data_IF_838506243770
#
_entry.id   IF_838506243770
#
_cell.length_a   1.000
_cell.length_b   1.000
_cell.length_c   1.000
_cell.angle_alpha   90.00
_cell.angle_beta   90.00
_cell.angle_gamma   90.00
#
_symmetry.space_group_name_H-M   'P 1'
#
loop_
_entity.id
_entity.type
_entity.pdbx_description
1 polymer ?
#
# COMPACT_ATOMS: atom_id res chain seq x y z
N UNK A 1 -25.60 32.34 -25.30
CA UNK A 1 -26.29 31.51 -24.61
C UNK A 1 -25.46 30.57 -24.21
N UNK A 2 -24.19 30.36 -23.19
CA UNK A 2 -24.57 31.09 -21.83
C UNK A 2 -25.86 30.06 -21.57
N UNK A 3 -25.50 28.82 -21.18
CA UNK A 3 -25.95 28.27 -20.11
C UNK A 3 -25.14 27.70 -19.20
N UNK A 4 -24.71 28.87 -17.95
CA UNK A 4 -24.14 28.64 -16.67
C UNK A 4 -25.47 27.61 -15.77
N UNK A 5 -25.51 27.25 -16.13
CA UNK A 5 -26.76 25.86 -15.27
C UNK A 5 -25.61 25.64 -14.09
N UNK A 6 -25.67 26.17 -13.21
CA UNK A 6 -25.60 25.93 -11.72
C UNK A 6 -24.32 24.93 -11.31
N UNK A 7 -23.35 25.01 -11.43
CA UNK A 7 -22.07 23.69 -10.95
C UNK A 7 -22.69 23.28 -9.45
N UNK A 8 -23.63 23.95 -8.88
CA UNK A 8 -24.07 23.19 -7.59
C UNK A 8 -24.61 22.06 -6.98
N UNK A 9 -25.35 21.50 -8.34
CA UNK A 9 -26.33 20.67 -8.37
C UNK A 9 -25.26 19.05 -8.36
N UNK A 10 -24.27 19.34 -8.27
CA UNK A 10 -23.20 17.87 -8.33
C UNK A 10 -22.03 18.14 -6.93
N UNK A 11 -21.98 19.33 -6.16
CA UNK A 11 -21.11 19.51 -5.64
C UNK A 11 -21.41 18.98 -3.79
N UNK A 12 -22.52 18.43 -3.59
CA UNK A 12 -22.61 17.39 -2.46
C UNK A 12 -22.09 15.90 -2.48
N UNK A 13 -21.93 15.72 -3.68
CA UNK A 13 -21.41 14.08 -3.98
C UNK A 13 -20.05 14.03 -3.57
N UNK A 14 -19.41 14.97 -3.43
CA UNK A 14 -17.59 15.32 -3.85
C UNK A 14 -17.36 13.81 -2.39
N UNK A 15 -17.82 14.89 -1.35
CA UNK A 15 -17.46 14.43 0.10
C UNK A 15 -18.68 13.80 1.06
N UNK A 16 -19.52 13.05 0.35
CA UNK A 16 -20.74 12.03 0.89
C UNK A 16 -20.66 10.88 0.77
N UNK A 17 -19.45 9.93 0.63
CA UNK A 17 -19.33 8.82 1.15
C UNK A 17 -19.53 7.85 2.31
N UNK A 18 -20.37 8.59 2.71
CA UNK A 18 -20.60 7.26 3.75
C UNK A 18 -20.65 6.24 4.02
N UNK A 19 -20.74 5.49 2.82
CA UNK A 19 -21.25 4.22 2.21
C UNK A 19 -19.12 3.53 1.44
N UNK A 20 -18.42 4.67 1.50
CA UNK A 20 -17.11 4.27 1.30
C UNK A 20 -16.95 3.67 -0.71
N UNK A 21 -18.02 4.62 -1.22
CA UNK A 21 -18.01 4.27 -2.90
C UNK A 21 -18.55 5.79 -3.23
N UNK A 22 -18.20 5.77 -4.24
CA UNK A 22 -19.16 7.26 -5.46
C UNK A 22 -19.47 6.94 -6.65
N UNK A 23 -20.20 7.59 -7.38
CA UNK A 23 -20.10 7.66 -8.87
C UNK A 23 -19.35 9.02 -9.17
N UNK A 24 -18.51 9.02 -9.85
CA UNK A 24 -17.81 9.98 -9.96
C UNK A 24 -18.37 11.52 -11.22
N UNK A 25 -18.40 12.66 -11.11
CA UNK A 25 -19.59 13.03 -11.18
C UNK A 25 -19.16 13.53 -12.73
N UNK A 26 -17.40 13.79 -13.54
CA UNK A 26 -17.12 14.03 -14.11
C UNK A 26 -16.97 12.61 -15.35
N UNK A 27 -16.71 11.40 -14.27
CA UNK A 27 -17.34 10.43 -15.24
C UNK A 27 -18.85 10.08 -16.00
N UNK A 28 -19.42 10.59 -15.03
CA UNK A 28 -20.98 10.38 -14.95
C UNK A 28 -21.29 11.57 -16.47
N UNK A 29 -20.39 12.23 -16.79
CA UNK A 29 -20.72 13.19 -17.81
C UNK A 29 -20.34 12.04 -19.12
N UNK A 30 -19.18 11.86 -19.17
CA UNK A 30 -19.07 10.80 -20.51
C UNK A 30 -20.02 9.32 -20.83
N UNK A 31 -20.74 9.37 -21.87
CA UNK A 31 -21.72 8.42 -22.14
C UNK A 31 -21.28 6.97 -22.38
N UNK A 32 -20.07 6.99 -22.95
CA UNK A 32 -19.22 5.93 -23.23
C UNK A 32 -18.89 4.87 -21.93
N UNK A 33 -19.10 5.20 -21.11
CA UNK A 33 -18.28 4.68 -19.49
C UNK A 33 -19.64 4.07 -19.37
N UNK A 34 -19.45 2.76 -18.87
CA UNK A 34 -20.32 1.73 -17.82
C UNK A 34 -20.43 2.27 -16.48
N UNK A 35 -21.31 2.08 -15.47
CA UNK A 35 -21.89 2.44 -14.14
C UNK A 35 -20.83 1.85 -13.54
N UNK A 36 -20.01 0.62 -13.74
CA UNK A 36 -18.76 0.50 -13.44
C UNK A 36 -17.51 1.15 -13.29
N UNK A 37 -17.33 1.65 -14.87
CA UNK A 37 -16.04 2.24 -15.06
C UNK A 37 -16.71 4.05 -13.92
N UNK A 38 -17.66 4.36 -13.53
CA UNK A 38 -18.01 5.55 -13.02
C UNK A 38 -18.23 5.40 -11.52
N UNK A 39 -18.37 4.36 -11.16
CA UNK A 39 -17.55 3.56 -9.61
C UNK A 39 -16.43 3.84 -9.35
N UNK A 40 -16.24 4.63 -8.24
CA UNK A 40 -14.79 5.14 -7.80
C UNK A 40 -14.99 5.11 -6.06
N UNK A 41 -14.01 4.42 -5.31
CA UNK A 41 -13.81 4.02 -4.31
C UNK A 41 -13.43 5.70 -3.97
N UNK A 42 -13.37 6.40 -2.44
CA UNK A 42 -12.85 7.83 -2.42
C UNK A 42 -11.33 7.24 -1.65
N UNK A 43 -10.97 8.35 -1.72
CA UNK A 43 -9.37 8.40 -1.13
C UNK A 43 -9.69 8.81 -0.05
N UNK A 44 -10.36 8.33 0.96
CA UNK A 44 -10.21 8.38 2.44
C UNK A 44 -8.96 7.94 3.27
N UNK A 45 -8.02 8.36 3.08
CA UNK A 45 -7.14 8.22 4.37
C UNK A 45 -6.98 9.84 5.15
N UNK A 46 -6.90 10.05 6.43
CA UNK A 46 -6.89 11.13 7.10
C UNK A 46 -5.75 11.94 6.37
N UNK A 47 -4.88 12.46 7.40
CA UNK A 47 -3.47 13.42 6.83
C UNK A 47 -2.70 12.72 5.49
N UNK A 48 -3.38 11.02 5.17
CA UNK A 48 -2.66 9.97 4.21
C UNK A 48 -3.63 9.68 3.66
N UNK A 49 -2.72 9.71 2.25
CA UNK A 49 -3.53 9.07 0.89
C UNK A 49 -3.92 7.60 1.03
N UNK A 50 -5.14 6.91 1.02
CA UNK A 50 -5.19 5.47 1.38
C UNK A 50 -4.73 5.02 -0.13
N UNK A 51 -4.43 5.75 -1.53
CA UNK A 51 -3.74 5.02 -2.81
C UNK A 51 -3.30 6.01 -3.00
N UNK A 52 -2.09 5.27 -3.60
CA UNK A 52 -0.83 5.73 -4.31
C UNK A 52 -0.94 7.00 -5.14
N UNK A 53 -1.92 6.01 -6.36
CA UNK A 53 -2.12 6.54 -7.51
C UNK A 53 -3.14 6.97 -7.91
N UNK A 54 -4.12 7.72 -6.58
CA UNK A 54 -5.78 7.32 -7.00
C UNK A 54 -6.37 7.85 -8.36
N UNK A 55 -6.19 9.03 -8.83
CA UNK A 55 -6.10 9.48 -9.81
C UNK A 55 -5.76 8.86 -10.78
N UNK A 56 -4.64 8.37 -10.78
CA UNK A 56 -4.41 7.29 -12.19
C UNK A 56 -5.15 6.08 -11.89
N UNK A 57 -5.97 5.80 -11.06
CA UNK A 57 -6.33 4.41 -10.95
C UNK A 57 -8.30 4.32 -11.41
N UNK A 58 -8.95 5.81 -11.40
CA UNK A 58 -9.84 6.13 -12.21
C UNK A 58 -9.74 6.07 -13.50
N UNK A 59 -8.89 7.04 -13.86
CA UNK A 59 -8.36 6.89 -15.45
C UNK A 59 -7.60 5.97 -16.11
N UNK A 60 -7.65 4.60 -15.77
CA UNK A 60 -7.38 3.55 -16.35
C UNK A 60 -9.01 3.06 -17.04
N UNK A 61 -10.13 3.33 -16.48
CA UNK A 61 -11.45 3.01 -17.01
C UNK A 61 -11.49 1.34 -17.60
N UNK A 62 -11.30 0.68 -16.36
CA UNK A 62 -10.84 -0.61 -16.62
C UNK A 62 -12.37 -1.65 -16.79
N UNK A 63 -12.79 -2.32 -17.25
CA UNK A 63 -14.06 -3.26 -17.38
C UNK A 63 -13.67 -3.94 -16.20
N UNK A 64 -14.45 -4.42 -15.57
CA UNK A 64 -14.75 -5.82 -14.63
C UNK A 64 -13.92 -6.73 -14.61
N UNK A 65 -13.96 -7.25 -16.10
CA UNK A 65 -13.09 -8.48 -16.55
C UNK A 65 -11.78 -7.54 -16.69
N UNK A 66 -11.19 -7.08 -16.83
CA UNK A 66 -9.82 -6.22 -16.94
C UNK A 66 -9.45 -6.29 -15.44
N UNK A 67 -10.33 -5.49 -14.46
CA UNK A 67 -9.63 -5.77 -12.72
C UNK A 67 -9.69 -6.99 -12.62
N UNK A 68 -10.63 -7.90 -12.79
CA UNK A 68 -10.40 -9.41 -12.17
C UNK A 68 -9.15 -9.95 -13.02
N UNK A 69 -8.88 -9.82 -14.02
CA UNK A 69 -7.44 -10.18 -15.06
C UNK A 69 -6.35 -9.84 -14.13
N UNK A 70 -6.52 -8.18 -13.50
CA UNK A 70 -5.52 -7.64 -13.22
C UNK A 70 -5.30 -7.96 -11.55
N UNK A 71 -5.87 -8.45 -10.98
CA UNK A 71 -5.74 -8.90 -9.60
C UNK A 71 -4.83 -10.25 -9.62
N UNK A 72 -5.92 -11.04 -10.56
CA UNK A 72 -4.86 -12.54 -10.78
C UNK A 72 -3.37 -11.88 -11.32
N UNK A 73 -2.84 -11.08 -12.64
CA UNK A 73 -1.78 -10.59 -13.07
C UNK A 73 -0.60 -9.85 -11.92
N UNK A 74 -1.64 -9.69 -11.17
CA UNK A 74 -0.80 -8.71 -10.24
C UNK A 74 -0.35 -10.10 -9.25
N UNK A 75 -0.95 -10.58 -8.81
CA UNK A 75 -1.11 -12.21 -7.76
C UNK A 75 0.35 -12.82 -8.44
N UNK A 76 0.57 -13.25 -9.23
CA UNK A 76 0.84 -14.48 -10.29
C UNK A 76 2.62 -13.05 -10.49
N UNK A 77 2.50 -12.17 -10.87
CA UNK A 77 3.57 -10.98 -11.12
C UNK A 77 4.27 -11.02 -10.04
N UNK A 78 3.69 -10.18 -8.66
CA UNK A 78 4.47 -10.69 -7.37
C UNK A 78 4.92 -12.19 -7.07
N UNK A 79 4.12 -13.18 -7.41
CA UNK A 79 5.01 -14.36 -6.66
C UNK A 79 5.98 -15.15 -7.85
N UNK A 80 6.26 -14.34 -9.25
CA UNK A 80 7.52 -15.13 -9.44
C UNK A 80 8.53 -13.61 -9.68
N UNK A 81 8.19 -12.34 -9.47
CA UNK A 81 8.99 -11.05 -9.05
C UNK A 81 9.93 -11.44 -7.76
N UNK A 82 9.66 -12.57 -6.54
CA UNK A 82 10.17 -12.17 -5.22
C UNK A 82 11.88 -11.81 -5.49
N UNK A 83 12.52 -12.29 -6.61
CA UNK A 83 13.97 -12.50 -7.17
C UNK A 83 14.50 -10.97 -7.09
N UNK A 84 13.40 -10.10 -7.78
CA UNK A 84 13.73 -8.49 -7.96
C UNK A 84 13.86 -8.05 -6.22
N UNK A 85 13.35 -8.67 -5.09
CA UNK A 85 13.21 -7.86 -3.89
C UNK A 85 14.66 -7.71 -3.55
N UNK A 86 15.56 -8.57 -3.47
CA UNK A 86 17.00 -8.30 -3.47
C UNK A 86 18.10 -7.04 -3.57
N UNK A 87 17.67 -6.68 -5.06
CA UNK A 87 18.00 -6.17 -6.22
C UNK A 87 17.79 -4.38 -6.06
N UNK A 88 16.15 -4.11 -5.54
CA UNK A 88 15.21 -2.76 -5.60
C UNK A 88 16.50 -1.88 -4.78
N UNK A 89 17.48 -1.94 -3.64
CA UNK A 89 18.01 -1.15 -3.40
C UNK A 89 19.68 -0.89 -4.01
N UNK A 90 19.36 -1.88 -5.09
CA UNK A 90 20.88 -1.45 -5.22
C UNK A 90 21.14 -0.60 -5.82
N UNK A 91 22.43 0.16 -6.15
CA UNK A 91 22.82 1.20 -7.38
C UNK A 91 22.75 1.27 -8.72
N UNK A 92 22.26 2.31 -9.23
CA UNK A 92 21.60 2.63 -10.25
C UNK A 92 22.40 1.59 -11.90
N UNK A 93 23.61 1.58 -11.80
CA UNK A 93 24.40 0.96 -12.78
C UNK A 93 23.96 -0.77 -12.07
N UNK A 94 24.06 -1.38 -11.57
CA UNK A 94 23.32 -2.80 -11.21
C UNK A 94 21.76 -2.81 -11.25
N UNK A 95 21.26 -2.08 -10.80
CA UNK A 95 19.43 -1.79 -10.26
C UNK A 95 18.70 -1.74 -11.84
N UNK A 96 19.50 -0.78 -13.20
CA UNK A 96 18.78 -0.62 -14.21
C UNK A 96 18.96 -2.35 -15.04
N UNK A 97 19.70 -2.85 -15.14
CA UNK A 97 19.87 -4.23 -16.02
C UNK A 97 18.38 -5.14 -15.64
N UNK A 98 18.37 -4.82 -13.99
CA UNK A 98 17.57 -6.17 -13.08
C UNK A 98 15.81 -5.64 -13.36
N UNK A 99 15.73 -4.32 -13.65
CA UNK A 99 14.66 -3.99 -13.46
C UNK A 99 14.38 -3.74 -14.96
N UNK A 100 14.91 -3.42 -16.01
CA UNK A 100 14.64 -3.96 -17.77
C UNK A 100 13.82 -5.17 -17.67
N UNK A 101 15.03 -6.33 -16.80
CA UNK A 101 14.47 -7.60 -16.66
C UNK A 101 13.43 -8.23 -16.25
N UNK A 102 13.12 -7.33 -15.29
CA UNK A 102 11.84 -7.43 -14.58
C UNK A 102 10.42 -7.17 -15.31
N UNK A 103 10.87 -5.52 -16.30
CA UNK A 103 9.80 -4.79 -16.86
C UNK A 103 9.33 -5.94 -17.76
N UNK A 104 10.60 -6.87 -18.20
CA UNK A 104 10.06 -7.72 -19.53
C UNK A 104 9.39 -9.24 -19.01
N UNK A 105 9.63 -9.50 -17.97
CA UNK A 105 9.07 -10.34 -16.89
C UNK A 105 7.22 -10.12 -17.11
N UNK A 106 7.20 -9.32 -16.05
CA UNK A 106 5.83 -8.78 -16.30
C UNK A 106 5.12 -8.26 -17.13
N UNK A 107 5.65 -7.69 -18.30
CA UNK A 107 4.70 -7.77 -19.31
C UNK A 107 4.76 -9.12 -20.31
N UNK A 108 5.68 -10.07 -20.47
CA UNK A 108 5.63 -11.83 -20.65
C UNK A 108 3.87 -12.34 -19.51
N UNK A 109 4.41 -12.18 -18.93
CA UNK A 109 2.96 -11.97 -17.77
C UNK A 109 1.86 -12.38 -18.15
N UNK A 110 1.35 -10.52 -18.02
CA UNK A 110 0.95 -9.81 -19.06
C UNK A 110 0.11 -10.41 -19.75
N UNK A 111 1.19 -10.82 -20.91
CA UNK A 111 0.09 -11.81 -22.13
C UNK A 111 -0.35 -13.09 -21.93
N UNK A 112 -0.36 -13.88 -20.52
CA UNK A 112 -1.12 -15.21 -20.56
C UNK A 112 -2.51 -14.41 -20.15
N UNK A 113 -3.13 -12.82 -20.58
CA UNK A 113 -4.17 -11.95 -20.16
C UNK A 113 -4.85 -11.43 -20.77
N UNK A 114 -6.10 -11.88 -21.60
CA UNK A 114 -6.81 -10.86 -22.74
C UNK A 114 -6.96 -9.54 -22.33
N UNK A 115 -7.13 -9.13 -21.46
CA UNK A 115 -7.89 -7.57 -21.01
C UNK A 115 -6.85 -6.73 -20.28
N UNK A 116 -5.52 -7.39 -20.08
CA UNK A 116 -4.08 -6.55 -19.46
C UNK A 116 -3.60 -5.87 -20.85
N UNK A 117 -3.73 -4.49 -21.18
CA UNK A 117 -2.63 -4.25 -22.11
C UNK A 117 -1.77 -3.79 -21.64
N UNK A 118 -0.54 -3.36 -22.34
CA UNK A 118 0.89 -2.53 -22.11
C UNK A 118 1.09 -1.47 -21.22
N UNK A 119 0.33 -0.66 -21.35
CA UNK A 119 0.00 0.67 -20.10
C UNK A 119 0.11 -0.15 -19.01
N UNK A 120 -0.99 -1.15 -18.45
CA UNK A 120 -1.24 -1.51 -17.24
C UNK A 120 -0.12 -2.55 -16.74
N UNK A 121 0.60 -3.35 -17.49
CA UNK A 121 1.17 -3.98 -17.11
C UNK A 121 2.28 -3.29 -16.92
N UNK A 122 2.98 -2.50 -17.56
CA UNK A 122 4.29 -1.37 -17.04
C UNK A 122 3.93 -0.68 -15.49
N UNK A 123 2.37 -0.16 -15.34
CA UNK A 123 2.17 0.42 -14.41
C UNK A 123 2.01 -0.47 -12.76
N UNK A 124 1.71 -1.61 -13.19
CA UNK A 124 1.72 -2.79 -12.10
C UNK A 124 3.21 -2.78 -11.98
N UNK A 125 4.36 -3.10 -12.94
CA UNK A 125 5.17 -3.37 -12.54
C UNK A 125 6.24 -2.16 -11.46
N UNK A 126 5.96 -1.04 -12.36
CA UNK A 126 6.32 0.06 -11.29
C UNK A 126 5.89 0.53 -9.77
N UNK A 127 5.08 0.38 -9.81
CA UNK A 127 4.06 -0.10 -8.79
C UNK A 127 4.53 -1.09 -7.95
N UNK A 128 4.94 -1.95 -8.00
CA UNK A 128 5.62 -3.35 -7.46
C UNK A 128 6.22 -2.99 -7.02
N UNK A 129 7.66 -2.46 -7.96
CA UNK A 129 9.01 -2.00 -7.27
C UNK A 129 8.96 -0.64 -6.75
N UNK A 130 8.68 0.19 -6.41
CA UNK A 130 8.03 1.30 -5.72
C UNK A 130 8.00 0.58 -4.58
N UNK A 131 6.65 0.04 -4.05
CA UNK A 131 6.40 -0.32 -3.07
C UNK A 131 7.23 -1.34 -2.30
N UNK A 132 8.28 -2.70 -2.95
CA UNK A 132 9.35 -3.27 -2.55
C UNK A 132 10.35 -2.31 -1.60
N UNK A 133 10.16 -1.22 -2.47
CA UNK A 133 11.46 -0.64 -2.00
C UNK A 133 11.01 0.32 -0.63
N UNK A 134 9.93 1.01 -1.39
CA UNK A 134 9.35 1.52 -0.19
C UNK A 134 9.45 0.79 1.20
N UNK A 135 8.96 -0.62 1.22
CA UNK A 135 8.74 -1.49 2.32
C UNK A 135 10.41 -2.01 3.05
N UNK A 136 11.41 -2.12 1.64
CA UNK A 136 12.76 -2.44 2.39
C UNK A 136 13.22 -1.04 3.33
N UNK A 137 13.03 0.08 2.35
CA UNK A 137 13.30 1.47 2.79
C UNK A 137 12.72 1.51 4.66
N UNK A 138 11.65 1.46 4.42
CA UNK A 138 10.65 1.75 5.77
C UNK A 138 10.58 0.49 6.63
N UNK A 139 9.85 -0.46 6.83
CA UNK A 139 9.01 -1.25 6.87
C UNK A 139 9.97 -2.41 7.39
N UNK A 140 10.85 -3.39 6.56
CA UNK A 140 11.58 -4.49 6.47
C UNK A 140 12.20 -4.62 7.84
N UNK A 141 12.22 -5.38 8.86
CA UNK A 141 13.13 -5.70 10.02
C UNK A 141 12.82 -4.43 10.94
N UNK A 142 11.66 -3.58 11.32
CA UNK A 142 11.27 -2.32 12.10
C UNK A 142 10.50 -2.81 13.55
N UNK A 143 9.66 -4.10 13.29
CA UNK A 143 9.42 -4.92 13.81
C UNK A 143 10.07 -5.39 15.21
N UNK A 144 10.90 -6.08 14.34
CA UNK A 144 12.29 -6.73 15.48
C UNK A 144 13.05 -5.57 16.12
N UNK A 145 13.44 -4.69 15.50
CA UNK A 145 14.17 -3.65 16.23
C UNK A 145 12.91 -2.74 17.67
N UNK A 146 11.14 -2.60 17.08
CA UNK A 146 10.76 -2.57 18.76
C UNK A 146 9.84 -3.46 19.24
N UNK A 147 10.58 -4.70 18.84
CA UNK A 147 10.48 -5.63 20.11
C UNK A 147 11.76 -5.24 20.94
N UNK A 148 12.88 -5.33 20.65
CA UNK A 148 13.93 -5.13 20.96
C UNK A 148 14.33 -3.74 21.79
N UNK A 149 13.31 -2.59 21.58
CA UNK A 149 12.99 -1.37 22.77
C UNK A 149 12.34 -1.47 23.95
N UNK A 150 11.30 -2.65 23.17
CA UNK A 150 9.89 -2.72 23.83
C UNK A 150 10.33 -3.62 25.09
N UNK A 151 11.26 -4.61 25.01
CA UNK A 151 11.85 -5.28 25.99
C UNK A 151 12.56 -4.68 27.01
N UNK A 152 13.51 -3.28 26.61
CA UNK A 152 14.48 -2.66 27.50
C UNK A 152 13.42 -1.54 28.14
N UNK A 153 12.56 -1.49 27.53
CA UNK A 153 11.48 -0.42 28.09
C UNK A 153 10.31 -1.44 29.18
N UNK A 154 10.16 -2.32 28.96
CA UNK A 154 9.30 -2.96 29.88
C UNK A 154 9.80 -3.73 31.22
N UNK A 155 11.22 -4.24 30.84
CA UNK A 155 12.20 -5.03 31.77
C UNK A 155 13.22 -4.04 32.29
N UNK A 156 13.42 -2.91 31.86
CA UNK A 156 14.67 -2.49 32.24
C UNK A 156 14.13 -0.91 33.17
N UNK A 157 12.95 -0.86 33.18
CA UNK A 157 12.36 0.39 32.92
C UNK A 157 12.76 1.83 32.53
N UNK A 158 13.31 1.51 31.45
CA UNK A 158 14.02 2.70 30.74
C UNK A 158 13.21 3.45 29.63
N UNK A 159 13.34 4.92 29.53
CA UNK A 159 13.12 5.42 28.50
C UNK A 159 12.95 5.33 27.23
N UNK A 160 12.07 5.18 26.53
CA UNK A 160 12.26 5.09 24.62
C UNK A 160 13.93 5.17 23.94
N UNK A 161 13.77 6.67 24.23
CA UNK A 161 15.46 7.39 23.62
C UNK A 161 16.95 6.40 24.57
N UNK A 162 16.88 5.53 26.01
CA UNK A 162 17.63 5.29 26.35
C UNK A 162 17.74 3.41 25.88
N UNK A 163 16.49 2.92 25.76
CA UNK A 163 16.74 1.74 25.01
C UNK A 163 16.79 1.98 23.10
N UNK A 164 16.50 2.78 22.73
CA UNK A 164 17.00 3.42 21.26
C UNK A 164 18.38 3.14 20.82
N UNK A 165 19.07 3.94 22.29
CA UNK A 165 20.50 4.08 22.60
C UNK A 165 21.12 2.86 22.38
N UNK A 166 20.53 1.85 23.59
CA UNK A 166 21.23 0.40 24.13
C UNK A 166 21.01 -0.52 22.23
N UNK A 167 19.94 -0.44 21.90
CA UNK A 167 19.54 -0.93 20.51
C UNK A 167 20.83 -0.67 19.62
N UNK A 168 20.64 0.44 19.48
CA UNK A 168 21.82 1.31 18.80
C UNK A 168 22.96 0.01 18.50
N UNK A 169 23.77 0.24 19.95
CA UNK A 169 24.78 -0.12 20.73
C UNK A 169 25.10 -1.52 20.31
N UNK A 170 24.11 -2.31 20.80
CA UNK A 170 24.40 -3.97 20.17
C UNK A 170 23.92 -4.24 18.71
N UNK A 171 23.35 -3.78 18.47
CA UNK A 171 23.05 -3.63 16.92
C UNK A 171 22.14 -4.93 16.44
N UNK A 172 21.24 -5.38 16.96
CA UNK A 172 20.64 -6.42 16.80
C UNK A 172 19.46 -6.69 15.68
N UNK A 173 19.72 -5.70 15.09
CA UNK A 173 18.96 -5.53 13.52
C UNK A 173 19.93 -4.42 12.75
N UNK A 174 20.97 -4.93 11.94
CA UNK A 174 21.74 -4.54 11.65
C UNK A 174 21.26 -3.33 10.09
N UNK A 175 19.90 -3.88 9.73
CA UNK A 175 19.15 -3.79 8.53
C UNK A 175 18.93 -2.31 8.90
N UNK A 176 18.72 -1.80 10.33
CA UNK A 176 17.88 -0.48 11.03
C UNK A 176 18.90 0.00 11.45
N UNK A 177 20.55 -0.05 11.38
CA UNK A 177 21.22 0.76 11.80
C UNK A 177 21.13 2.06 11.63
N UNK A 178 21.05 2.92 9.97
CA UNK A 178 20.91 3.96 9.93
C UNK A 178 19.56 4.46 10.01
N UNK A 179 18.41 3.56 10.19
CA UNK A 179 17.44 4.52 10.68
C UNK A 179 17.22 4.71 12.64
N UNK A 180 17.84 3.86 13.14
CA UNK A 180 17.80 3.99 14.66
C UNK A 180 18.97 5.52 15.08
N UNK A 181 20.04 5.19 14.30
CA UNK A 181 20.89 6.69 14.46
C UNK A 181 20.49 7.77 14.19
N UNK A 182 19.46 7.78 12.66
CA UNK A 182 19.13 9.19 12.63
C UNK A 182 17.99 9.95 13.36
N UNK A 183 17.12 9.15 14.00
CA UNK A 183 16.27 9.06 15.20
C UNK A 183 16.95 9.83 16.11
N UNK A 184 18.31 9.18 16.71
CA UNK A 184 18.85 8.96 18.03
C UNK A 184 19.54 10.85 17.31
N UNK A 185 19.87 11.16 16.42
CA UNK A 185 20.59 12.49 16.00
C UNK A 185 19.58 13.38 15.99
N UNK A 186 18.30 13.17 14.87
CA UNK A 186 17.16 14.02 15.11
C UNK A 186 15.54 13.74 15.60
N UNK A 187 15.57 14.02 17.14
CA UNK A 187 14.63 13.17 17.64
C UNK A 187 13.32 14.00 17.07
N UNK A 188 12.24 13.00 16.97
CA UNK A 188 10.79 13.73 16.08
C UNK A 188 10.96 13.88 14.51
N UNK A 189 12.01 13.36 13.97
CA UNK A 189 12.25 13.52 12.67
C UNK A 189 11.08 12.98 11.24
N UNK A 190 11.63 12.73 10.30
CA UNK A 190 10.72 12.27 9.51
C UNK A 190 9.92 11.12 9.52
N UNK A 191 10.67 10.12 10.33
CA UNK A 191 9.94 9.01 10.39
C UNK A 191 9.27 9.08 11.54
N UNK A 192 9.24 9.76 12.78
CA UNK A 192 8.70 9.71 13.99
C UNK A 192 8.93 8.88 14.80
N UNK A 193 10.07 7.78 15.15
CA UNK A 193 9.97 6.35 15.09
C UNK A 193 9.35 6.74 16.86
N UNK A 194 9.49 7.41 17.82
CA UNK A 194 8.80 7.17 18.76
C UNK A 194 7.43 7.08 18.90
N UNK A 195 6.74 7.75 18.34
CA UNK A 195 5.79 7.70 18.09
C UNK A 195 5.05 6.97 17.37
N UNK A 196 5.50 6.12 16.78
CA UNK A 196 5.53 5.07 15.38
C UNK A 196 5.54 3.73 16.49
N UNK A 197 6.54 3.69 17.71
CA UNK A 197 7.05 2.06 18.59
C UNK A 197 5.70 2.30 19.72
N UNK A 198 5.58 3.85 20.23
CA UNK A 198 3.99 3.87 21.29
C UNK A 198 2.98 3.63 20.91
N UNK A 199 2.25 3.77 19.50
CA UNK A 199 1.73 3.48 18.95
C UNK A 199 1.20 1.94 18.51
N UNK A 200 2.30 0.82 17.98
CA UNK A 200 2.34 -0.38 18.03
C UNK A 200 2.42 -1.21 18.84
N UNK A 201 3.02 -0.35 20.43
CA UNK A 201 3.21 -1.36 21.53
C UNK A 201 2.16 -0.80 22.83
N UNK A 202 0.85 0.37 22.33
CA UNK A 202 -0.24 0.56 23.29
C UNK A 202 -1.22 -1.21 23.57
N UNK A 203 -1.16 -1.06 24.58
CA UNK A 203 -1.68 -2.70 25.00
C UNK A 203 -1.22 -3.35 25.21
N UNK A 204 0.06 -4.13 24.57
CA UNK A 204 0.47 -5.14 24.96
C UNK A 204 0.77 -5.45 26.18
N UNK A 205 0.82 -6.44 26.57
CA UNK A 205 0.71 -6.89 28.12
C UNK A 205 2.33 -7.39 27.88
N UNK A 206 3.16 -7.52 29.39
CA UNK A 206 4.44 -7.73 29.70
C UNK A 206 4.62 -9.23 29.22
N UNK A 207 3.24 -10.15 29.87
CA UNK A 207 2.98 -11.68 30.14
C UNK A 207 3.17 -12.17 28.73
N UNK A 208 3.07 -11.68 27.52
CA UNK A 208 3.02 -12.59 26.38
C UNK A 208 4.55 -12.85 25.85
N UNK A 209 4.29 -14.11 24.95
CA UNK A 209 6.04 -14.04 24.48
C UNK A 209 6.09 -13.43 23.62
N UNK A 210 7.74 -12.93 23.34
CA UNK A 210 8.25 -12.18 22.51
C UNK A 210 7.63 -12.42 20.83
N UNK A 211 7.66 -13.57 20.42
CA UNK A 211 7.05 -14.18 18.94
C UNK A 211 5.96 -13.20 19.11
N UNK A 212 4.50 -13.24 20.25
CA UNK A 212 3.04 -13.14 19.96
C UNK A 212 3.75 -11.39 19.70
N UNK A 213 4.24 -10.59 20.63
CA UNK A 213 4.65 -9.42 20.96
C UNK A 213 4.97 -8.94 19.60
N UNK A 214 6.10 -9.46 18.56
CA UNK A 214 6.74 -9.38 17.33
C UNK A 214 5.30 -9.35 16.25
N UNK A 215 4.61 -10.33 16.52
CA UNK A 215 3.14 -10.46 15.73
C UNK A 215 2.52 -9.32 15.55
N UNK A 216 1.91 -8.86 16.70
CA UNK A 216 1.24 -7.70 16.80
C UNK A 216 1.94 -6.57 16.66
N UNK A 217 3.08 -6.22 16.68
CA UNK A 217 3.76 -4.97 16.58
C UNK A 217 4.41 -4.85 14.97
N UNK A 218 4.51 -6.03 14.45
CA UNK A 218 4.38 -6.38 12.89
C UNK A 218 3.07 -5.86 12.08
N UNK A 219 1.64 -6.96 12.89
CA UNK A 219 0.68 -6.30 12.59
C UNK A 219 0.72 -4.45 12.05
N UNK A 220 0.49 -4.37 13.12
CA UNK A 220 0.29 -2.67 13.65
C UNK A 220 1.26 -1.65 12.50
N UNK A 221 2.27 -2.18 12.59
CA UNK A 221 3.32 -1.43 11.44
C UNK A 221 3.13 -1.67 10.19
N UNK A 222 2.41 -3.11 9.72
CA UNK A 222 2.15 -2.91 8.42
C UNK A 222 0.30 -2.57 7.98
N UNK A 223 -0.61 -2.22 9.19
CA UNK A 223 -1.66 -1.41 9.28
C UNK A 223 -1.55 -0.12 9.19
N UNK A 224 -0.39 0.33 9.89
CA UNK A 224 -0.39 1.56 9.81
C UNK A 224 0.84 2.17 9.36
N UNK A 225 1.42 1.78 8.89
CA UNK A 225 2.39 2.20 7.90
C UNK A 225 2.03 1.91 6.40
N UNK A 226 1.28 2.94 6.33
CA UNK A 226 0.36 2.55 4.92
C UNK A 226 1.44 3.28 3.69
N UNK A 227 1.95 1.61 3.46
CA UNK A 227 2.42 1.31 2.12
C UNK A 227 0.86 2.29 1.28
N UNK A 228 1.15 3.08 0.53
CA UNK A 228 -0.35 3.11 0.11
C UNK A 228 -1.01 2.38 -0.48
N UNK A 229 -2.24 2.17 -0.89
CA UNK A 229 -2.74 0.89 -1.30
C UNK A 229 -2.44 0.74 -2.51
N UNK A 230 -2.48 -0.44 -3.29
CA UNK A 230 -1.89 -0.81 -4.59
C UNK A 230 -2.89 -0.99 -5.72
N UNK A 231 -2.90 -0.50 -7.00
CA UNK A 231 -3.85 -0.81 -7.76
C UNK A 231 -4.94 -1.90 -7.87
N UNK A 232 -4.43 -3.19 -7.23
CA UNK A 232 -4.61 -4.23 -7.15
C UNK A 232 -5.35 -4.30 -6.38
N UNK A 233 -5.58 -3.85 -5.05
CA UNK A 233 -5.99 -3.83 -3.78
C UNK A 233 -7.47 -2.59 -4.07
N UNK A 234 -7.12 -1.81 -4.91
CA UNK A 234 -8.29 -0.81 -4.78
C UNK A 234 -9.29 -1.54 -6.13
N UNK A 235 -8.53 -2.46 -7.38
CA UNK A 235 -9.44 -3.47 -8.17
C UNK A 235 -10.14 -4.00 -7.40
N UNK A 236 -9.17 -4.88 -6.50
CA UNK A 236 -10.44 -5.90 -5.49
C UNK A 236 -11.67 -5.64 -4.95
N UNK A 237 -11.10 -4.38 -4.01
CA UNK A 237 -12.63 -3.90 -3.18
C UNK A 237 -13.43 -2.85 -4.39
N UNK A 238 -13.28 -2.63 -5.58
CA UNK A 238 -13.91 -1.67 -6.28
C UNK A 238 -15.36 -2.95 -7.23
N UNK A 239 -14.25 -4.29 -7.22
CA UNK A 239 -15.40 -5.78 -8.00
C UNK A 239 -16.14 -5.51 -6.91
N UNK A 240 -15.42 -5.66 -5.43
CA UNK A 240 -16.60 -6.24 -4.16
C UNK A 240 -17.99 -5.73 -4.02
N UNK A 241 -17.03 -4.09 -4.48
CA UNK A 241 -18.52 -3.00 -3.99
C UNK A 241 -20.07 -2.85 -5.58
N UNK A 242 -18.88 -3.39 -6.63
CA UNK A 242 -20.46 -3.54 -7.85
C UNK A 242 -20.94 -4.67 -7.66
N UNK A 243 -20.67 -5.96 -7.23
CA UNK A 243 -21.46 -7.19 -6.84
C UNK A 243 -22.20 -6.53 -6.00
N UNK A 244 -21.95 -6.10 -4.80
CA UNK A 244 -22.92 -5.84 -3.81
C UNK A 244 -24.53 -4.82 -4.08
N UNK A 245 -24.11 -4.28 -5.20
CA UNK A 245 -24.63 -2.98 -5.56
C UNK A 245 -25.52 -3.70 -6.78
N UNK A 246 -24.96 -4.30 -7.38
CA UNK A 246 -25.53 -5.58 -8.12
C UNK A 246 -25.36 -4.66 -9.67
N UNK A 247 -24.26 -4.12 -9.57
CA UNK A 247 -23.90 -2.94 -11.36
C UNK A 247 -23.12 -4.61 -12.02
N UNK A 248 -22.58 -5.40 -11.04
CA UNK A 248 -22.12 -7.04 -11.68
C UNK A 248 -22.55 -7.79 -10.78
N UNK A 249 -22.53 -9.19 -12.27
CA UNK A 249 -22.70 -10.53 -10.76
C UNK A 249 -21.83 -10.50 -10.29
N UNK A 250 -22.52 -11.42 -9.42
CA UNK A 250 -21.46 -11.99 -8.24
C UNK A 250 -20.88 -12.86 -9.15
N UNK A 251 -19.70 -13.68 -8.28
CA UNK A 251 -19.06 -14.09 -8.78
C UNK A 251 -19.43 -15.54 -8.56
N UNK A 252 -19.79 -16.44 -9.22
CA UNK A 252 -20.18 -17.98 -8.73
C UNK A 252 -18.84 -18.76 -8.08
N UNK A 253 -19.68 -19.04 -7.12
CA UNK A 253 -18.60 -19.63 -6.38
C UNK A 253 -18.33 -21.26 -6.86
N UNK A 254 -17.15 -21.62 -7.41
CA UNK A 254 -16.99 -23.17 -8.05
C UNK A 254 -17.60 -23.70 -6.95
N UNK A 255 -18.54 -24.66 -7.52
CA UNK A 255 -19.46 -26.08 -6.40
C UNK A 255 -18.21 -27.38 -6.97
#
# INVERSE_FOLDING_TARGET
MELALENDFFYPCHHDSAFGWYFDSDLCLLANLSDYQRLVLPNRGGNEYEYDRWSQYKAFYNTPDADREYVLYWEKMVKEMKWLENHVLKDFLEWEPMRRKGLYQSIKIANGFTNIHLGLACHGFEEYVLRTRLYRLFVEGLDRAFLEIWKRVNEGQMCFRDALQDVYNENPVPLRQHTLKAELEWPGGFLQLERQFCRCTEGISKELPDERVQELIAQEINYKRALPKTYAQYARKKLQVAEVLGIIPRAEIPA
#
